data_IF_174107791144
#
_entry.id   IF_174107791144
#
_cell.length_a   1.000
_cell.length_b   1.000
_cell.length_c   1.000
_cell.angle_alpha   90.00
_cell.angle_beta   90.00
_cell.angle_gamma   90.00
#
_symmetry.space_group_name_H-M   'P 1'
#
loop_
_entity.id
_entity.type
_entity.pdbx_description
1 polymer ?
#
# COMPACT_ATOMS: atom_id res chain seq x y z
N UNK A 1 3.75 -46.51 25.17
CA UNK A 1 5.13 -45.87 26.16
C UNK A 1 5.26 -44.72 25.46
N UNK A 2 5.15 -43.58 26.18
CA UNK A 2 5.26 -41.96 25.64
C UNK A 2 6.15 -41.54 26.14
N UNK A 3 7.56 -41.30 25.41
CA UNK A 3 7.99 -39.88 26.20
C UNK A 3 8.54 -38.42 25.66
N UNK A 4 8.34 -37.38 26.34
CA UNK A 4 8.51 -36.33 26.04
C UNK A 4 10.30 -35.74 26.75
N UNK A 5 10.98 -35.18 25.26
CA UNK A 5 12.00 -34.78 25.40
C UNK A 5 12.08 -33.28 25.32
N UNK A 6 12.75 -32.66 26.28
CA UNK A 6 12.64 -31.07 26.19
C UNK A 6 14.26 -30.94 26.40
N UNK A 7 14.93 -30.26 25.33
CA UNK A 7 16.10 -29.82 25.51
C UNK A 7 15.93 -28.24 25.87
N UNK A 8 16.72 -27.86 27.03
CA UNK A 8 16.38 -26.46 25.96
C UNK A 8 18.16 -25.98 26.73
N UNK A 9 18.63 -24.82 26.46
CA UNK A 9 19.89 -24.20 26.87
C UNK A 9 19.90 -23.07 27.77
N UNK A 10 20.31 -23.19 28.72
CA UNK A 10 20.39 -22.25 29.51
C UNK A 10 21.45 -21.68 29.65
N UNK A 11 21.56 -20.16 29.17
CA UNK A 11 23.21 -19.27 29.38
C UNK A 11 23.36 -19.34 30.96
N UNK A 12 24.73 -19.96 31.35
CA UNK A 12 25.01 -19.56 31.96
C UNK A 12 25.75 -18.26 32.94
N UNK A 13 24.75 -17.19 33.74
CA UNK A 13 24.89 -16.15 33.97
C UNK A 13 26.66 -15.83 34.68
N UNK A 14 26.88 -16.54 34.74
CA UNK A 14 28.89 -15.92 35.15
C UNK A 14 29.90 -15.84 34.28
N UNK A 15 29.26 -16.53 32.66
CA UNK A 15 30.06 -16.76 31.37
C UNK A 15 30.06 -15.58 31.02
N UNK A 16 30.82 -14.33 30.95
CA UNK A 16 31.46 -13.14 29.96
C UNK A 16 31.88 -14.19 28.30
N UNK A 17 30.89 -13.85 27.63
CA UNK A 17 30.96 -14.36 26.19
C UNK A 17 32.19 -13.38 25.69
N UNK A 18 33.27 -12.84 25.77
CA UNK A 18 34.46 -12.24 24.96
C UNK A 18 34.22 -11.77 23.29
N UNK A 19 32.96 -12.48 22.57
CA UNK A 19 32.55 -11.75 21.59
C UNK A 19 32.48 -10.55 21.63
N UNK A 20 32.01 -9.76 22.17
CA UNK A 20 31.59 -8.21 22.32
C UNK A 20 30.16 -8.07 21.69
N UNK A 21 29.54 -9.40 21.76
CA UNK A 21 28.23 -8.83 21.67
C UNK A 21 27.26 -8.35 22.78
N UNK A 22 25.79 -7.43 22.47
CA UNK A 22 25.23 -7.19 22.88
C UNK A 22 23.73 -7.34 23.31
N UNK A 23 23.38 -8.01 23.78
CA UNK A 23 21.87 -8.50 23.39
C UNK A 23 20.73 -7.70 24.20
N UNK A 24 20.21 -7.13 23.80
CA UNK A 24 18.72 -5.94 24.12
C UNK A 24 17.64 -6.86 23.95
N UNK A 25 16.74 -7.05 25.22
CA UNK A 25 15.60 -7.31 25.07
C UNK A 25 14.87 -6.34 25.19
N UNK A 26 13.42 -6.36 24.17
CA UNK A 26 12.50 -5.38 24.81
C UNK A 26 11.13 -6.47 24.80
N UNK A 27 10.72 -6.30 25.68
CA UNK A 27 9.38 -6.56 25.93
C UNK A 27 8.17 -5.65 25.22
N UNK A 28 7.49 -6.20 24.30
CA UNK A 28 6.58 -4.88 23.57
C UNK A 28 4.54 -4.98 24.50
N UNK A 29 5.07 -5.84 25.67
CA UNK A 29 3.49 -5.72 26.55
C UNK A 29 4.41 -5.06 27.98
N UNK A 30 5.40 -4.67 28.14
CA UNK A 30 5.87 -4.43 29.39
C UNK A 30 5.29 -3.09 29.64
N UNK A 31 4.66 -2.47 30.75
CA UNK A 31 4.44 -1.33 31.53
C UNK A 31 5.68 -0.54 32.12
N UNK A 32 6.72 -0.91 32.61
CA UNK A 32 7.92 -0.22 32.91
C UNK A 32 9.27 0.04 32.09
N UNK A 33 9.63 0.76 32.29
CA UNK A 33 11.32 1.25 31.90
C UNK A 33 11.16 1.55 30.33
N UNK A 34 12.24 2.21 29.55
CA UNK A 34 12.17 2.54 27.80
C UNK A 34 11.46 3.84 28.30
N UNK A 35 12.18 4.69 27.25
CA UNK A 35 11.54 6.24 27.14
C UNK A 35 10.69 6.12 25.53
N UNK A 36 9.81 7.19 25.52
CA UNK A 36 8.59 7.38 24.86
C UNK A 36 8.53 7.30 23.53
N UNK A 37 10.06 7.00 22.64
CA UNK A 37 10.56 6.79 21.40
C UNK A 37 10.52 5.08 21.48
N UNK A 38 10.80 4.19 22.60
CA UNK A 38 10.91 2.99 22.46
C UNK A 38 9.42 2.32 22.56
N UNK A 39 9.06 3.42 23.80
CA UNK A 39 7.07 2.77 23.98
C UNK A 39 6.69 3.32 22.20
N UNK A 40 6.86 4.11 21.74
CA UNK A 40 5.98 4.45 20.08
C UNK A 40 6.55 3.22 19.60
N UNK A 41 8.02 2.80 18.80
CA UNK A 41 8.59 1.65 18.27
C UNK A 41 8.13 -0.06 18.36
N UNK A 42 7.97 -0.13 20.22
CA UNK A 42 7.35 -1.46 20.65
C UNK A 42 5.54 -1.19 19.99
N UNK A 43 5.13 -0.51 20.41
CA UNK A 43 3.93 -0.72 20.07
C UNK A 43 3.26 -0.48 18.54
N UNK A 44 3.94 0.09 17.98
CA UNK A 44 3.85 0.05 16.56
C UNK A 44 4.28 -1.45 15.83
N UNK A 45 5.45 -2.00 16.75
CA UNK A 45 5.66 -3.64 16.17
C UNK A 45 4.59 -4.42 16.68
N UNK A 46 4.01 -3.96 17.70
CA UNK A 46 2.74 -5.06 17.68
C UNK A 46 1.47 -4.98 16.74
N UNK A 47 1.78 -3.72 16.51
CA UNK A 47 0.08 -3.35 15.36
C UNK A 47 1.03 -2.36 14.33
N UNK A 48 1.31 -2.62 13.71
CA UNK A 48 1.99 -2.06 12.46
C UNK A 48 1.14 -0.93 11.51
N UNK A 49 -0.29 -0.65 12.02
CA UNK A 49 -0.93 -0.14 11.32
C UNK A 49 -0.73 1.73 11.06
N UNK A 50 -1.07 2.28 10.25
CA UNK A 50 -0.91 4.09 10.36
C UNK A 50 -1.18 4.78 11.33
N UNK A 51 -2.77 3.86 12.32
CA UNK A 51 -2.96 5.10 13.34
C UNK A 51 -1.90 4.99 14.26
N UNK A 52 -1.31 3.71 14.89
CA UNK A 52 -0.32 3.59 15.91
C UNK A 52 1.58 4.36 15.50
N UNK A 53 1.68 5.48 14.13
CA UNK A 53 2.62 6.17 13.82
C UNK A 53 2.33 7.21 14.28
N UNK A 54 3.42 7.80 15.50
CA UNK A 54 3.25 8.40 16.35
C UNK A 54 4.53 9.33 16.09
N UNK A 55 5.63 8.99 15.86
CA UNK A 55 6.80 9.98 15.72
C UNK A 55 7.58 9.75 13.77
N UNK A 56 8.68 10.36 13.67
CA UNK A 56 9.18 10.82 12.36
C UNK A 56 9.80 8.81 12.02
N UNK A 57 10.22 8.36 13.35
CA UNK A 57 11.21 7.00 13.25
C UNK A 57 10.25 5.77 12.68
N UNK A 58 8.64 5.73 13.48
CA UNK A 58 7.75 4.97 12.80
C UNK A 58 7.53 5.16 11.98
N UNK A 59 7.20 6.73 11.43
CA UNK A 59 6.54 6.57 10.13
C UNK A 59 7.51 6.30 9.09
N UNK A 60 8.82 6.76 8.97
CA UNK A 60 9.65 5.86 8.49
C UNK A 60 10.08 4.41 8.35
N UNK A 61 9.78 3.69 9.35
CA UNK A 61 9.66 2.34 9.58
C UNK A 61 8.29 1.82 8.75
N UNK A 62 7.20 2.99 9.33
CA UNK A 62 5.79 2.28 8.20
C UNK A 62 6.07 2.24 6.75
N UNK A 63 6.31 3.58 6.37
CA UNK A 63 6.73 3.35 4.91
C UNK A 63 7.80 1.97 4.23
N UNK A 64 8.82 2.09 4.94
CA UNK A 64 9.53 0.41 4.65
C UNK A 64 8.44 -0.82 4.92
N UNK A 65 7.30 -0.68 6.13
CA UNK A 65 6.82 -2.13 6.25
C UNK A 65 5.42 -2.15 4.77
N UNK A 66 5.27 -0.62 5.11
CA UNK A 66 4.19 -0.53 3.64
C UNK A 66 4.61 -1.12 2.10
N UNK A 67 5.70 -0.54 1.47
CA UNK A 67 6.42 -1.34 0.44
C UNK A 67 6.62 -2.99 0.30
N UNK A 68 7.31 -3.49 1.47
CA UNK A 68 7.39 -4.99 1.75
C UNK A 68 5.93 -5.98 2.25
N UNK A 69 4.92 -4.70 2.31
CA UNK A 69 3.64 -5.85 2.33
C UNK A 69 2.83 -5.84 1.34
N UNK A 70 3.13 -4.90 0.19
CA UNK A 70 2.63 -4.95 -1.00
C UNK A 70 3.07 -6.16 -1.92
N UNK A 71 4.37 -6.81 -1.33
CA UNK A 71 4.99 -7.86 -1.99
C UNK A 71 4.03 -9.28 -2.18
N UNK A 72 3.84 -10.06 -2.81
CA UNK A 72 2.84 -11.32 -3.09
C UNK A 72 3.77 -12.23 -2.07
N UNK A 73 4.72 -12.15 -1.60
CA UNK A 73 5.97 -13.39 -1.28
C UNK A 73 4.58 -12.95 0.22
N UNK A 74 5.41 -11.79 0.58
CA UNK A 74 4.98 -11.47 2.04
C UNK A 74 3.17 -11.60 2.76
N UNK A 75 2.83 -11.31 1.75
CA UNK A 75 1.59 -11.44 1.99
C UNK A 75 0.44 -12.46 1.88
N UNK A 76 1.29 -13.52 1.15
CA UNK A 76 0.88 -14.36 1.43
C UNK A 76 1.33 -15.60 2.47
N UNK A 77 2.46 -15.56 2.65
CA UNK A 77 3.26 -16.05 3.74
C UNK A 77 3.69 -15.68 4.66
N UNK A 78 3.64 -14.09 5.20
CA UNK A 78 4.02 -13.69 6.71
C UNK A 78 3.10 -13.15 7.23
N UNK A 79 1.95 -12.19 6.30
CA UNK A 79 1.00 -11.60 6.87
C UNK A 79 -0.51 -11.89 7.59
N UNK A 80 -0.41 -11.54 9.21
CA UNK A 80 -1.50 -12.29 9.86
C UNK A 80 -2.72 -11.78 9.17
N UNK A 81 -3.88 -12.74 9.03
CA UNK A 81 -5.21 -12.72 9.05
C UNK A 81 -6.12 -11.27 9.38
N UNK A 82 -6.12 -10.54 10.06
CA UNK A 82 -6.08 -9.11 10.11
C UNK A 82 -5.52 -8.23 9.45
N UNK A 83 -4.49 -8.16 8.97
CA UNK A 83 -3.42 -7.47 8.20
C UNK A 83 -4.31 -7.81 6.87
N UNK A 84 -4.22 -8.84 6.62
CA UNK A 84 -4.93 -9.30 5.16
C UNK A 84 -6.58 -8.95 4.83
N UNK A 85 -7.05 -8.81 5.87
CA UNK A 85 -8.35 -8.86 5.85
C UNK A 85 -8.38 -7.10 5.59
N UNK A 86 -7.54 -5.89 6.09
CA UNK A 86 -7.48 -4.88 6.55
C UNK A 86 -7.25 -4.17 4.84
N UNK A 87 -5.82 -4.67 4.49
CA UNK A 87 -5.55 -4.37 3.16
C UNK A 87 -6.22 -5.14 1.69
N UNK A 88 -7.03 -6.06 2.14
CA UNK A 88 -8.00 -6.48 1.10
C UNK A 88 -9.01 -4.96 1.26
N UNK A 89 -9.79 -5.03 2.38
CA UNK A 89 -10.83 -4.36 2.13
C UNK A 89 -10.49 -2.38 1.58
N UNK A 90 -8.77 -2.32 1.65
CA UNK A 90 -8.30 -1.22 1.32
C UNK A 90 -8.35 -1.57 -0.20
N UNK A 91 -8.21 -2.36 -0.92
CA UNK A 91 -7.88 -2.59 -2.54
C UNK A 91 -9.04 -2.62 -2.96
N UNK A 92 -10.23 -3.64 -2.24
CA UNK A 92 -11.53 -3.22 -2.58
C UNK A 92 -12.48 -1.50 -2.85
N UNK A 93 -12.15 -1.24 -1.49
CA UNK A 93 -11.93 0.77 -1.70
C UNK A 93 -12.16 1.00 -3.02
N UNK A 94 -10.41 0.89 -3.11
CA UNK A 94 -9.54 1.78 -4.25
C UNK A 94 -10.27 1.07 -5.62
N UNK A 95 -10.66 -0.38 -5.78
CA UNK A 95 -10.93 -1.01 -7.10
C UNK A 95 -12.22 -0.20 -7.46
N UNK A 96 -13.35 -0.38 -6.39
CA UNK A 96 -14.92 0.41 -6.28
C UNK A 96 -14.78 1.64 -6.87
N UNK A 97 -13.64 2.58 -5.89
CA UNK A 97 -14.04 4.24 -6.31
C UNK A 97 -13.19 3.99 -7.92
N UNK A 98 -12.42 3.34 -8.95
CA UNK A 98 -12.30 3.26 -9.98
C UNK A 98 -13.10 3.22 -11.00
N UNK A 99 -13.94 1.87 -10.57
CA UNK A 99 -14.74 1.69 -11.29
C UNK A 99 -16.17 2.73 -11.12
N UNK A 100 -16.24 3.03 -10.16
CA UNK A 100 -17.02 3.83 -10.44
C UNK A 100 -16.95 5.24 -10.85
N UNK A 101 -15.84 5.73 -11.20
CA UNK A 101 -15.19 6.59 -11.64
C UNK A 101 -15.14 6.25 -13.10
N UNK A 102 -14.58 5.14 -13.75
CA UNK A 102 -14.78 4.78 -15.08
C UNK A 102 -16.53 4.73 -15.51
N UNK A 103 -17.15 3.89 -14.49
CA UNK A 103 -18.99 4.31 -14.86
C UNK A 103 -19.18 5.66 -15.47
N UNK A 104 -18.87 6.25 -14.47
CA UNK A 104 -19.28 7.73 -14.22
C UNK A 104 -19.30 8.11 -15.74
N UNK A 105 -17.58 8.11 -16.26
CA UNK A 105 -17.10 8.53 -17.59
C UNK A 105 -17.86 8.07 -18.16
N UNK A 106 -18.30 7.17 -18.47
CA UNK A 106 -19.23 6.09 -19.65
C UNK A 106 -20.67 7.13 -19.99
N UNK A 107 -21.02 7.50 -18.59
CA UNK A 107 -22.47 7.66 -18.42
C UNK A 107 -22.80 9.22 -18.95
N UNK A 108 -21.50 9.84 -18.19
CA UNK A 108 -21.58 11.29 -19.12
C UNK A 108 -21.23 11.29 -20.21
N UNK A 109 -20.64 10.51 -20.61
CA UNK A 109 -20.17 10.33 -22.61
C UNK A 109 -21.22 10.00 -23.09
N UNK A 110 -22.09 8.79 -22.64
CA UNK A 110 -23.77 8.56 -23.05
C UNK A 110 -24.32 9.74 -23.16
N UNK A 111 -24.22 10.57 -22.86
CA UNK A 111 -25.30 11.80 -22.84
C UNK A 111 -25.18 12.85 -24.52
N UNK A 112 -24.15 12.54 -25.06
CA UNK A 112 -23.50 13.05 -26.39
C UNK A 112 -23.67 11.82 -27.23
N UNK A 113 -24.37 10.08 -27.29
CA UNK A 113 -24.41 9.49 -28.16
C UNK A 113 -23.71 8.22 -27.53
N UNK A 114 -23.74 7.42 -28.26
CA UNK A 114 -23.64 5.94 -28.18
C UNK A 114 -21.81 6.12 -27.86
N UNK A 115 -21.19 5.56 -26.95
CA UNK A 115 -20.22 5.37 -26.63
C UNK A 115 -19.26 4.44 -27.07
N UNK A 116 -18.19 4.89 -28.27
CA UNK A 116 -17.31 3.52 -29.19
C UNK A 116 -16.65 2.29 -27.86
N UNK A 117 -17.15 1.34 -28.29
CA UNK A 117 -16.03 0.14 -27.62
C UNK A 117 -14.94 0.32 -27.42
N UNK A 118 -14.33 0.51 -28.71
CA UNK A 118 -12.55 1.09 -28.23
C UNK A 118 -12.51 2.08 -26.87
N UNK A 119 -13.19 3.09 -27.32
CA UNK A 119 -13.13 4.35 -26.20
C UNK A 119 -12.96 3.80 -24.82
N UNK A 120 -14.51 2.99 -24.54
CA UNK A 120 -14.69 2.35 -23.13
C UNK A 120 -13.58 1.25 -22.60
N UNK A 121 -13.07 0.41 -24.03
CA UNK A 121 -12.05 -0.01 -23.84
C UNK A 121 -10.65 0.60 -23.20
N UNK A 122 -10.61 1.79 -23.47
CA UNK A 122 -9.60 2.33 -23.28
C UNK A 122 -9.53 3.09 -21.21
N UNK A 123 -10.71 3.51 -21.13
CA UNK A 123 -11.45 3.89 -20.21
C UNK A 123 -11.60 3.31 -19.15
N UNK A 124 -11.64 1.69 -19.28
CA UNK A 124 -12.01 0.49 -18.28
C UNK A 124 -10.20 0.66 -18.03
N UNK A 125 -9.49 0.36 -19.27
CA UNK A 125 -7.70 0.08 -18.93
C UNK A 125 -7.08 1.54 -17.85
N UNK A 126 -7.75 2.53 -17.43
CA UNK A 126 -7.43 3.05 -16.42
C UNK A 126 -7.08 2.69 -14.90
N UNK A 127 -6.50 2.75 -14.47
CA UNK A 127 -5.86 1.82 -12.65
C UNK A 127 -5.76 3.62 -12.10
N UNK A 128 -5.65 4.55 -12.81
CA UNK A 128 -5.07 5.68 -11.73
C UNK A 128 -6.30 6.28 -11.35
N UNK A 129 -6.32 6.12 -10.05
CA UNK A 129 -7.81 6.94 -9.50
C UNK A 129 -7.44 8.60 -9.48
N UNK A 130 -6.65 8.93 -9.61
CA UNK A 130 -6.42 10.55 -9.98
C UNK A 130 -6.40 10.95 -11.54
N UNK A 131 -6.10 10.09 -12.16
CA UNK A 131 -6.49 10.03 -13.50
C UNK A 131 -8.14 10.50 -13.73
N UNK A 132 -8.39 9.60 -13.67
CA UNK A 132 -10.08 8.79 -13.58
C UNK A 132 -10.76 10.06 -13.20
N UNK A 133 -10.32 10.51 -11.67
CA UNK A 133 -10.60 11.90 -11.59
C UNK A 133 -11.17 13.12 -12.48
N UNK A 134 -10.05 13.86 -12.92
CA UNK A 134 -9.60 14.26 -13.98
C UNK A 134 -10.29 14.02 -15.25
N UNK A 135 -10.42 12.77 -15.61
CA UNK A 135 -11.23 12.37 -16.65
C UNK A 135 -12.70 12.62 -16.33
N UNK A 136 -12.87 12.86 -15.20
CA UNK A 136 -14.75 12.73 -14.96
C UNK A 136 -14.89 14.28 -14.78
N UNK A 137 -14.24 15.06 -14.83
CA UNK A 137 -14.65 16.69 -14.94
C UNK A 137 -14.24 16.85 -16.49
N UNK A 138 -13.72 16.04 -16.93
CA UNK A 138 -13.59 16.41 -18.72
C UNK A 138 -14.72 15.56 -19.27
N UNK A 139 -14.61 14.71 -19.15
CA UNK A 139 -15.87 13.73 -19.30
C UNK A 139 -17.65 15.26 -19.38
N UNK A 140 -17.78 15.61 -18.30
CA UNK A 140 -18.47 16.53 -17.57
C UNK A 140 -18.21 17.63 -18.60
N UNK A 141 -17.70 18.05 -19.25
CA UNK A 141 -17.41 19.37 -19.85
C UNK A 141 -17.26 18.98 -21.22
N UNK A 142 -17.55 17.85 -21.55
CA UNK A 142 -17.08 17.35 -22.89
C UNK A 142 -18.17 18.07 -23.76
N UNK A 143 -17.86 18.37 -25.00
CA UNK A 143 -19.24 19.14 -26.29
C UNK A 143 -19.53 17.60 -26.59
N UNK A 144 -18.83 16.64 -27.09
CA UNK A 144 -18.93 15.38 -27.77
C UNK A 144 -17.55 14.21 -26.97
N UNK A 145 -18.24 13.15 -27.70
CA UNK A 145 -17.51 12.03 -27.33
C UNK A 145 -15.75 11.75 -27.90
N UNK A 146 -16.20 12.25 -29.40
CA UNK A 146 -14.69 12.65 -29.55
C UNK A 146 -14.06 13.95 -29.24
N UNK A 147 -14.66 15.22 -28.76
CA UNK A 147 -14.03 15.65 -27.85
C UNK A 147 -13.26 15.56 -27.24
N UNK A 148 -13.86 14.28 -26.55
CA UNK A 148 -13.38 13.76 -25.05
C UNK A 148 -12.09 12.99 -25.55
N UNK A 149 -12.29 12.11 -26.68
CA UNK A 149 -11.51 11.04 -26.97
C UNK A 149 -10.29 11.69 -27.38
N UNK A 150 -10.27 12.90 -28.45
CA UNK A 150 -8.90 13.38 -28.59
C UNK A 150 -8.21 14.20 -27.20
N UNK A 151 -8.69 15.04 -26.44
CA UNK A 151 -8.51 15.31 -24.81
C UNK A 151 -7.43 13.77 -24.30
N UNK A 152 -8.32 12.72 -23.96
CA UNK A 152 -7.89 11.11 -23.38
C UNK A 152 -6.37 11.13 -23.83
N UNK A 153 -6.55 11.28 -25.26
CA UNK A 153 -4.99 11.08 -26.36
C UNK A 153 -3.96 11.72 -25.76
N UNK A 154 -4.29 12.91 -25.79
CA UNK A 154 -3.37 14.02 -25.66
C UNK A 154 -2.86 14.26 -23.93
N UNK A 155 -3.36 13.33 -23.23
CA UNK A 155 -3.10 13.09 -21.92
C UNK A 155 -2.65 11.77 -21.51
N UNK A 156 -2.44 10.69 -21.91
CA UNK A 156 -1.45 9.71 -22.29
C UNK A 156 -0.36 9.90 -23.14
N UNK A 157 -0.68 10.20 -23.94
CA UNK A 157 0.67 10.63 -25.01
C UNK A 157 1.58 11.53 -24.16
N UNK A 158 1.24 12.43 -23.31
CA UNK A 158 2.06 13.23 -22.24
C UNK A 158 2.47 12.44 -21.12
N UNK A 159 1.86 11.45 -20.84
CA UNK A 159 2.25 10.33 -20.02
C UNK A 159 3.16 9.42 -20.45
N UNK A 160 3.10 8.97 -21.54
CA UNK A 160 4.09 7.97 -22.13
C UNK A 160 5.49 9.09 -22.44
N UNK A 161 5.75 10.24 -22.78
CA UNK A 161 6.57 10.91 -23.00
C UNK A 161 7.60 11.69 -21.42
N UNK A 162 6.61 10.96 -20.63
CA UNK A 162 7.56 11.49 -19.16
C UNK A 162 8.11 9.96 -18.54
N UNK A 163 7.52 9.21 -18.99
CA UNK A 163 8.37 8.05 -18.85
C UNK A 163 10.25 7.55 -18.88
N UNK A 164 10.79 8.65 -19.99
CA UNK A 164 12.23 8.06 -20.49
C UNK A 164 13.44 9.12 -20.06
N UNK A 165 13.27 9.32 -18.75
CA UNK A 165 14.39 10.67 -18.01
C UNK A 165 13.56 9.98 -16.22
N UNK A 166 14.91 8.93 -16.36
CA UNK A 166 15.77 8.44 -14.89
C UNK A 166 16.08 7.02 -14.89
N UNK A 167 17.13 6.33 -15.36
CA UNK A 167 18.12 5.42 -15.24
C UNK A 167 19.60 5.69 -15.37
N UNK A 168 19.95 6.88 -14.84
CA UNK A 168 21.57 7.04 -15.01
C UNK A 168 21.72 8.23 -13.97
N UNK A 169 21.97 6.86 -12.48
CA UNK A 169 22.98 7.44 -11.32
C UNK A 169 23.33 6.01 -10.46
#
# INVERSE_FOLDING_TARGET
MKYCVHNHCEEVPEVDYEDGLTFLYFNTGGTRGGNEAIHALLTYLQDSRKENVVDEATDRLHRLITKVKEKPEVKLEYMKFEDIIYWEKKDSYKEGRESAYREMIITLLQAHGEVPSDLRDKINAIEDTGILEELVRQAASASSTEAFEAALKKELDCMAGNGDVEDEN
#
